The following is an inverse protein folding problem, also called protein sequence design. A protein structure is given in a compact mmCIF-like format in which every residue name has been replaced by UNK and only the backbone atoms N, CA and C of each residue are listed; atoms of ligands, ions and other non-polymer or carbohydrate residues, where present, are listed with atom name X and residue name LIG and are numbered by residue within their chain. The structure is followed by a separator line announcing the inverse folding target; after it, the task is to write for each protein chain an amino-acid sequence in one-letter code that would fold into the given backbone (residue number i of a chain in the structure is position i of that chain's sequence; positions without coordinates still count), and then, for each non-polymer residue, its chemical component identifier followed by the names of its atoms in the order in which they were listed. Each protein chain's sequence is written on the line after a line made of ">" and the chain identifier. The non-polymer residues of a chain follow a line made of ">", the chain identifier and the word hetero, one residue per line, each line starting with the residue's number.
data_IF_709275501803
#
_entry.id   IF_709275501803
#
_cell.length_a   1.000
_cell.length_b   1.000
_cell.length_c   1.000
_cell.angle_alpha   90.00
_cell.angle_beta   90.00
_cell.angle_gamma   90.00
#
_symmetry.space_group_name_H-M   'P 1'
#
loop_
_entity.id
_entity.type
_entity.pdbx_description
1 polymer ?
#
# COMPACT_ATOMS: atom_id res chain seq x y z
N UNK A 1 4.00 -3.92 -17.25
CA UNK A 1 4.47 -3.23 -16.18
C UNK A 1 3.70 -2.10 -15.80
N UNK A 2 4.31 -1.63 -14.00
CA UNK A 2 2.80 -0.78 -13.53
C UNK A 2 4.33 0.28 -13.06
N UNK A 3 4.05 1.54 -13.30
CA UNK A 3 4.72 2.76 -12.27
C UNK A 3 3.82 3.34 -11.16
N UNK A 4 4.09 2.51 -9.77
CA UNK A 4 3.43 3.44 -8.77
C UNK A 4 3.06 4.63 -9.00
N UNK A 5 2.34 5.24 -8.77
CA UNK A 5 2.16 6.95 -8.82
C UNK A 5 1.02 7.67 -7.87
N UNK A 6 0.22 6.62 -6.71
CA UNK A 6 -0.21 7.06 -5.33
C UNK A 6 -0.25 5.80 -4.38
N UNK A 7 0.23 5.87 -3.54
CA UNK A 7 0.49 5.36 -2.25
C UNK A 7 0.08 5.93 -0.68
N UNK A 8 -0.28 5.03 0.39
CA UNK A 8 -0.72 5.68 1.48
C UNK A 8 0.36 4.90 2.53
N UNK A 9 0.84 6.25 3.28
CA UNK A 9 1.43 5.15 4.43
C UNK A 9 0.54 5.25 5.70
N UNK A 10 0.48 3.82 6.29
CA UNK A 10 0.39 3.59 7.37
C UNK A 10 1.14 3.40 8.92
N UNK A 11 1.17 4.03 9.87
CA UNK A 11 2.04 3.74 10.94
C UNK A 11 1.58 3.90 12.37
N UNK A 12 2.36 3.40 12.93
CA UNK A 12 2.11 3.39 14.65
C UNK A 12 1.30 4.19 15.31
N UNK A 13 0.07 4.48 15.84
CA UNK A 13 -0.56 5.26 16.07
C UNK A 13 -1.64 5.39 15.18
N UNK A 14 -1.70 5.30 14.12
CA UNK A 14 -2.78 5.64 13.30
C UNK A 14 -3.63 4.40 13.37
N UNK A 15 -4.64 5.21 14.15
CA UNK A 15 -6.35 4.53 14.35
C UNK A 15 -6.60 3.59 12.80
N UNK A 16 -6.83 3.85 11.70
CA UNK A 16 -6.91 3.00 10.55
C UNK A 16 -6.18 2.36 10.57
N UNK A 17 -4.65 2.23 10.81
CA UNK A 17 -4.12 1.02 10.21
C UNK A 17 -4.52 -0.02 11.16
N UNK A 18 -4.37 -1.31 9.89
CA UNK A 18 -4.56 -2.51 10.89
C UNK A 18 -3.73 -3.11 11.77
N UNK A 19 -2.44 -2.56 12.26
CA UNK A 19 -1.83 -2.86 13.43
C UNK A 19 -1.99 -1.86 14.46
N UNK A 20 -2.83 -1.21 14.60
CA UNK A 20 -3.55 -0.30 15.80
C UNK A 20 -3.81 -0.40 16.89
N UNK A 21 -4.16 -1.99 17.12
CA UNK A 21 -4.23 -2.65 18.20
C UNK A 21 -3.35 -3.68 18.33
N UNK A 22 -2.23 -3.96 17.85
CA UNK A 22 -1.28 -4.71 17.80
C UNK A 22 -1.44 -5.92 16.92
N UNK A 23 -0.19 -7.11 17.52
CA UNK A 23 -1.11 -8.19 16.09
C UNK A 23 -1.74 -9.04 16.38
N UNK A 24 -2.11 -9.18 15.37
CA UNK A 24 -3.71 -10.32 14.99
C UNK A 24 -3.36 -11.28 14.48
N UNK A 25 -3.75 -12.61 14.20
CA UNK A 25 -3.38 -13.95 13.03
C UNK A 25 -4.06 -13.09 11.80
N UNK A 26 -5.16 -11.74 11.53
CA UNK A 26 -4.94 -11.71 10.07
C UNK A 26 -3.99 -10.20 9.69
N UNK A 27 -3.49 -10.10 10.48
CA UNK A 27 -2.12 -8.86 10.23
C UNK A 27 -0.85 -9.09 10.40
N UNK A 28 -0.67 -10.50 10.81
CA UNK A 28 0.69 -11.35 10.93
C UNK A 28 1.82 -11.19 9.80
N UNK A 29 1.34 -10.90 9.02
CA UNK A 29 2.07 -10.54 7.14
C UNK A 29 3.27 -8.65 7.90
N UNK A 30 2.06 -8.06 8.43
CA UNK A 30 2.71 -6.60 9.02
C UNK A 30 3.89 -6.79 9.96
N UNK A 31 4.05 -8.00 10.06
CA UNK A 31 5.33 -8.16 11.76
C UNK A 31 6.07 -8.88 10.95
N UNK A 32 6.59 -9.37 9.86
CA UNK A 32 7.34 -9.74 8.88
C UNK A 32 8.83 -9.22 8.99
N UNK A 33 8.72 -8.33 9.12
CA UNK A 33 9.81 -7.40 9.02
C UNK A 33 9.56 -6.23 7.48
N UNK A 34 10.28 -5.75 6.74
CA UNK A 34 10.18 -5.14 5.96
C UNK A 34 10.24 -5.33 4.50
N UNK A 35 9.30 -5.06 3.37
CA UNK A 35 9.23 -5.58 2.18
C UNK A 35 8.85 -6.51 1.58
N UNK A 36 8.01 -6.80 2.75
CA UNK A 36 6.70 -8.24 2.44
C UNK A 36 5.38 -7.93 2.04
N UNK A 37 4.38 -8.39 1.98
CA UNK A 37 3.21 -8.21 1.30
C UNK A 37 2.65 -8.12 2.33
N UNK A 38 1.85 -7.18 2.53
CA UNK A 38 0.22 -7.39 3.59
C UNK A 38 -0.93 -7.05 2.34
N UNK A 39 -1.40 -8.21 2.23
CA UNK A 39 -2.57 -8.25 1.38
C UNK A 39 -4.42 -8.83 2.38
N UNK A 40 -5.22 -7.94 2.04
CA UNK A 40 -6.17 -7.85 2.43
C UNK A 40 -7.25 -8.04 1.78
N UNK A 41 -8.59 -8.56 2.10
CA UNK A 41 -9.82 -8.46 1.13
C UNK A 41 -10.87 -7.39 1.88
N UNK A 42 -11.00 -6.30 1.07
CA UNK A 42 -12.36 -5.68 1.87
C UNK A 42 -13.21 -5.74 0.59
N UNK A 43 -14.33 -6.27 0.96
CA UNK A 43 -15.71 -6.23 0.26
C UNK A 43 -15.48 -7.52 -1.01
N UNK A 44 -15.10 -7.07 -2.04
CA UNK A 44 -14.50 -7.68 -3.02
C UNK A 44 -13.79 -7.78 -3.80
N UNK A 45 -12.91 -6.84 -3.38
CA UNK A 45 -11.90 -6.75 -3.67
C UNK A 45 -10.24 -6.59 -2.73
N UNK A 46 -9.24 -7.08 -3.36
CA UNK A 46 -7.50 -7.31 -2.82
C UNK A 46 -7.44 -6.10 -2.35
N UNK A 47 -6.69 -5.58 -1.52
CA UNK A 47 -5.76 -4.35 -1.21
C UNK A 47 -4.33 -5.14 -1.05
N UNK A 48 -3.42 -4.86 -1.43
CA UNK A 48 -1.98 -4.52 -1.22
C UNK A 48 -0.86 -3.81 -0.28
N UNK A 49 -0.30 -4.24 0.63
CA UNK A 49 0.50 -3.03 0.99
C UNK A 49 1.84 -3.85 0.83
N UNK A 50 3.05 -2.91 0.99
CA UNK A 50 4.43 -3.05 1.28
C UNK A 50 4.66 -2.91 2.63
N UNK A 51 5.23 -4.14 3.77
CA UNK A 51 6.08 -3.63 5.01
C UNK A 51 6.95 -2.63 4.97
N UNK A 52 7.27 -1.75 5.95
CA UNK A 52 8.16 -0.80 6.18
C UNK A 52 8.83 -1.14 7.69
N UNK A 53 8.10 -1.00 8.45
CA UNK A 53 8.64 -1.56 9.78
C UNK A 53 7.61 -2.54 10.80
N UNK A 54 7.86 -3.49 12.01
CA UNK A 54 6.85 -4.34 12.74
C UNK A 54 5.56 -3.12 12.92
N UNK A 55 4.24 -3.43 12.30
CA UNK A 55 3.12 -2.96 12.31
C UNK A 55 2.77 -1.56 11.53
N UNK A 56 4.14 -1.21 10.39
CA UNK A 56 3.57 -0.44 9.45
C UNK A 56 4.05 -0.88 8.03
N UNK A 57 3.42 -0.05 7.19
CA UNK A 57 3.27 -0.61 5.52
C UNK A 57 2.57 1.04 4.71
N UNK A 58 3.24 0.57 3.52
CA UNK A 58 2.29 1.34 2.70
C UNK A 58 1.68 0.60 1.96
N UNK A 59 0.06 1.69 1.57
CA UNK A 59 -0.61 0.68 0.70
C UNK A 59 -0.63 1.32 -0.53
N UNK A 60 -0.89 0.37 -1.70
CA UNK A 60 -0.69 0.80 -3.11
C UNK A 60 -1.81 0.80 -3.43
N UNK A 61 -1.75 2.36 -4.18
CA UNK A 61 -3.32 2.95 -4.79
C UNK A 61 -3.36 3.08 -6.00
N UNK A 62 -2.45 3.43 -6.55
CA UNK A 62 -2.60 3.59 -8.33
C UNK A 62 -1.20 3.50 -9.26
N UNK A 63 -1.27 3.57 -10.17
CA UNK A 63 -0.09 3.31 -10.88
C UNK A 63 -0.23 3.97 -12.62
N UNK A 64 0.41 3.79 -13.05
CA UNK A 64 0.25 4.10 -14.17
C UNK A 64 1.05 2.99 -15.40
N UNK A 65 0.30 2.87 -15.95
CA UNK A 65 0.54 1.19 -17.01
C UNK A 65 1.86 1.63 -17.87
N UNK A 66 2.92 1.03 -18.01
CA UNK A 66 4.17 1.34 -18.89
C UNK A 66 3.60 1.18 -20.77
N UNK A 67 2.63 0.91 -20.96
CA UNK A 67 1.98 0.67 -22.47
C UNK A 67 0.86 1.70 -22.87
N UNK A 68 1.43 2.41 -23.38
CA UNK A 68 0.45 3.38 -24.01
C UNK A 68 -1.00 3.05 -24.40
N UNK A 69 -2.14 3.28 -24.14
CA UNK A 69 -3.41 3.12 -24.52
C UNK A 69 -4.26 2.19 -23.29
N UNK A 70 -3.42 1.92 -22.59
CA UNK A 70 -4.24 1.37 -21.18
C UNK A 70 -4.99 2.23 -19.93
N UNK A 71 -5.56 1.90 -19.17
CA UNK A 71 -6.46 2.65 -18.34
C UNK A 71 -5.74 2.59 -16.87
N UNK A 72 -5.29 3.42 -16.42
CA UNK A 72 -4.85 3.98 -15.23
C UNK A 72 -5.21 3.10 -14.42
N UNK A 73 -5.00 1.97 -13.59
CA UNK A 73 -5.47 1.20 -12.42
C UNK A 73 -5.75 2.32 -11.34
N UNK A 74 -6.86 2.66 -11.30
CA UNK A 74 -6.88 4.05 -10.05
C UNK A 74 -7.70 3.26 -8.40
N UNK A 75 -7.00 2.94 -7.52
CA UNK A 75 -7.45 2.97 -6.54
C UNK A 75 -7.20 1.27 -6.14
N UNK A 76 -6.89 1.13 -5.09
CA UNK A 76 -6.12 0.05 -4.40
C UNK A 76 -6.98 -1.34 -4.83
N UNK A 77 -8.22 -1.50 -5.09
CA UNK A 77 -8.70 -3.22 -6.28
C UNK A 77 -8.60 -2.81 -7.38
N UNK A 78 -8.32 -1.40 -7.84
CA UNK A 78 -8.09 -2.13 -9.33
C UNK A 78 -6.63 -2.22 -9.73
N UNK A 79 -5.85 -1.74 -8.85
CA UNK A 79 -4.27 -2.14 -8.79
C UNK A 79 -3.97 -3.54 -8.07
N UNK A 80 -4.58 -3.84 -7.35
CA UNK A 80 -4.16 -5.25 -7.00
C UNK A 80 -5.19 -6.29 -8.36
N UNK A 81 -6.02 -6.10 -8.52
CA UNK A 81 -6.24 -6.63 -9.91
C UNK A 81 -5.14 -6.82 -10.75
N UNK A 82 -4.78 -5.68 -11.67
CA UNK A 82 -4.33 -5.64 -12.56
C UNK A 82 -2.70 -6.06 -12.28
N UNK A 83 -2.01 -6.18 -10.83
CA UNK A 83 -1.02 -6.92 -10.62
C UNK A 83 -1.59 -8.36 -10.54
N UNK A 84 -1.84 -8.85 -10.49
CA UNK A 84 -2.88 -10.19 -10.19
C UNK A 84 -2.57 -10.48 -9.04
N UNK A 85 -2.63 -9.55 -8.02
CA UNK A 85 -2.48 -9.76 -6.41
C UNK A 85 -3.66 -10.21 -5.81
N UNK A 86 -3.51 -11.46 -5.05
CA UNK A 86 -4.54 -12.32 -4.04
C UNK A 86 -4.03 -12.14 -2.97
N UNK A 87 -4.95 -13.10 -2.02
CA UNK A 87 -4.68 -12.97 -0.94
C UNK A 87 -3.84 -14.25 -0.40
N UNK A 88 -3.36 -15.05 -1.52
CA UNK A 88 -2.30 -16.30 -1.42
C UNK A 88 -0.80 -15.23 -1.63
N UNK A 89 -1.19 -14.22 -1.45
CA UNK A 89 0.50 -13.04 -1.96
C UNK A 89 0.67 -12.71 -0.15
N UNK A 90 0.00 -13.09 0.44
CA UNK A 90 -0.03 -12.24 2.41
C UNK A 90 1.36 -13.21 2.95
N UNK A 91 1.98 -12.03 3.10
CA UNK A 91 3.54 -12.28 3.37
C UNK A 91 4.72 -12.74 2.40
N UNK A 92 4.37 -12.82 1.33
CA UNK A 92 5.08 -13.12 0.37
C UNK A 92 6.44 -12.00 0.22
N UNK A 93 7.85 -12.08 0.39
CA UNK A 93 8.98 -11.23 0.60
C UNK A 93 8.40 -10.89 -1.10
N UNK A 94 9.10 -9.43 -1.19
CA UNK A 94 9.69 -8.79 -2.32
C UNK A 94 11.09 -8.99 -2.58
N UNK A 95 11.61 -9.58 -4.24
CA UNK A 95 13.07 -9.87 -4.72
C UNK A 95 12.43 -11.40 -5.60
N UNK A 96 11.62 -11.83 -5.67
CA UNK A 96 11.12 -12.97 -6.42
C UNK A 96 10.27 -12.34 -7.57
N UNK A 97 10.61 -12.21 -9.00
CA UNK A 97 10.19 -11.28 -10.51
C UNK A 97 9.05 -10.55 -10.86
N UNK A 98 8.23 -10.64 -9.96
CA UNK A 98 6.96 -10.14 -10.24
C UNK A 98 6.35 -8.25 -9.52
N UNK A 99 7.60 -8.33 -8.75
CA UNK A 99 7.46 -6.89 -8.11
C UNK A 99 8.71 -6.49 -7.62
N UNK A 100 9.60 -5.36 -8.35
CA UNK A 100 10.38 -4.03 -8.41
C UNK A 100 10.37 -3.18 -7.62
N UNK A 101 11.13 -2.54 -6.71
CA UNK A 101 11.36 -1.27 -6.15
C UNK A 101 12.48 -0.86 -7.09
N UNK A 102 11.98 0.08 -8.21
CA UNK A 102 13.26 0.99 -8.71
C UNK A 102 13.57 2.41 -7.97
N UNK A 103 14.95 2.82 -7.97
CA UNK A 103 15.18 3.90 -7.55
C UNK A 103 14.52 4.90 -8.51
N UNK A 104 13.82 5.93 -8.01
CA UNK A 104 13.19 7.22 -8.51
C UNK A 104 14.32 8.04 -9.14
N UNK A 105 14.16 8.09 -10.39
CA UNK A 105 14.99 9.36 -11.12
C UNK A 105 14.40 10.40 -11.55
N UNK A 106 15.00 11.74 -10.98
CA UNK A 106 14.43 13.06 -11.35
C UNK A 106 12.95 13.36 -11.62
N UNK A 107 12.03 13.38 -10.41
CA UNK A 107 10.50 14.05 -10.22
C UNK A 107 10.71 15.38 -9.22
N UNK A 108 9.87 16.30 -9.43
CA UNK A 108 9.70 16.99 -7.35
C UNK A 108 9.36 16.72 -6.71
N UNK A 109 9.58 16.68 -5.44
CA UNK A 109 9.05 16.61 -3.96
C UNK A 109 7.74 15.71 -3.89
N UNK A 110 7.62 15.12 -3.00
CA UNK A 110 6.40 14.36 -2.01
C UNK A 110 4.91 15.50 -2.29
N UNK A 111 3.82 15.07 -2.97
CA UNK A 111 2.85 15.84 -2.94
C UNK A 111 2.05 14.63 -1.87
N UNK A 112 1.68 15.63 -0.82
CA UNK A 112 0.93 15.20 0.01
C UNK A 112 -0.71 15.10 -0.11
N UNK A 113 -0.98 13.70 -0.05
CA UNK A 113 -2.43 13.71 -0.80
C UNK A 113 -3.58 14.38 -0.01
N UNK A 114 -4.45 14.18 -0.18
CA UNK A 114 -5.81 14.48 0.82
C UNK A 114 -5.59 13.73 1.82
N UNK A 115 -6.10 14.28 3.18
CA UNK A 115 -6.37 13.29 4.47
C UNK A 115 -6.94 11.97 4.25
N UNK A 116 -6.80 10.95 4.75
CA UNK A 116 -7.96 9.35 4.87
C UNK A 116 -9.85 9.97 4.66
N UNK A 117 -10.01 9.98 3.49
CA UNK A 117 -11.04 10.07 3.08
C UNK A 117 -12.20 9.43 3.60
N UNK A 118 -11.63 8.17 4.34
CA UNK A 118 -12.76 6.94 5.19
C UNK A 118 -12.67 6.79 6.52
N UNK A 119 -12.12 7.81 7.36
CA UNK A 119 -12.58 8.27 8.36
C UNK A 119 -14.02 9.18 8.72
N UNK A 120 -15.14 8.65 9.64
CA UNK A 120 -15.61 9.55 10.73
C UNK A 120 -14.63 10.73 11.32
N UNK A 121 -14.14 11.71 10.99
CA UNK A 121 -12.93 12.82 10.80
C UNK A 121 -13.44 13.64 12.52
N UNK A 122 -12.12 13.16 13.53
CA UNK A 122 -12.17 14.57 13.56
C UNK A 122 -11.22 15.77 14.01
N UNK A 123 -10.68 16.05 12.56
CA UNK A 123 -10.37 17.01 11.85
C UNK A 123 -8.41 16.61 12.27
N UNK A 124 -7.86 15.54 12.70
CA UNK A 124 -6.36 15.70 12.96
C UNK A 124 -5.98 15.31 11.42
N UNK A 125 -4.76 16.07 11.23
CA UNK A 125 -4.22 16.12 9.94
C UNK A 125 -3.04 14.76 9.93
N UNK A 126 -2.84 13.48 9.39
CA UNK A 126 -1.68 12.73 9.36
C UNK A 126 -0.74 13.37 8.88
N UNK A 127 0.43 13.02 10.34
CA UNK A 127 1.48 12.95 10.27
C UNK A 127 2.57 12.71 9.15
N UNK A 128 3.20 14.11 8.67
CA UNK A 128 4.02 14.35 7.85
C UNK A 128 5.53 13.73 7.97
N UNK A 129 5.65 12.31 6.88
CA UNK A 129 7.22 11.65 7.16
C UNK A 129 7.94 12.77 6.06
N UNK A 130 9.03 13.08 6.72
CA UNK A 130 10.26 13.86 5.90
C UNK A 130 11.44 12.61 5.95
#
# INVERSE_FOLDING_TARGET
>A
MVRLVEVEAYVRGDPANHASRGLTPGNRSMFLGPAHLYVYRIHQVHCANLTTRPGEAVLLRAGEPASAGLENPSGPGRLARELALTREDDGRPLGEPFLAVLPREGLPPHSQGPPHRDLPGDGTPPPILR
#
